data_IF_211702416237
#
_entry.id   IF_211702416237
#
_cell.length_a   1.000
_cell.length_b   1.000
_cell.length_c   1.000
_cell.angle_alpha   90.00
_cell.angle_beta   90.00
_cell.angle_gamma   90.00
#
_symmetry.space_group_name_H-M   'P 1'
#
loop_
_entity.id
_entity.type
_entity.pdbx_description
1 polymer ?
#
# COMPACT_ATOMS: atom_id res chain seq x y z
N UNK A 1 -26.58 11.51 -9.63
CA UNK A 1 -26.08 11.06 -8.14
C UNK A 1 -26.15 11.46 -7.12
N UNK A 2 -26.50 10.69 -5.92
CA UNK A 2 -26.56 11.62 -4.76
C UNK A 2 -25.25 11.22 -3.95
N UNK A 3 -24.74 11.88 -2.49
CA UNK A 3 -23.53 11.42 -1.67
C UNK A 3 -23.62 9.89 -1.42
N UNK A 4 -24.83 9.26 -1.04
CA UNK A 4 -24.70 8.17 -0.40
C UNK A 4 -24.80 7.07 -1.57
N UNK A 5 -25.13 7.56 -2.63
CA UNK A 5 -24.73 6.52 -4.15
C UNK A 5 -23.15 6.25 -4.69
N UNK A 6 -22.33 7.22 -4.28
CA UNK A 6 -20.99 7.81 -4.01
C UNK A 6 -20.30 6.62 -3.33
N UNK A 7 -20.73 6.85 -1.84
CA UNK A 7 -20.24 6.08 -1.04
C UNK A 7 -20.30 4.84 -0.50
N UNK A 8 -21.80 4.14 -1.20
CA UNK A 8 -21.94 2.58 -1.80
C UNK A 8 -21.45 2.22 -2.70
N UNK A 9 -21.09 2.78 -3.78
CA UNK A 9 -20.26 2.54 -5.02
C UNK A 9 -18.74 2.61 -4.66
N UNK A 10 -18.27 3.16 -3.46
CA UNK A 10 -16.88 3.84 -3.27
C UNK A 10 -15.71 2.24 -2.77
N UNK A 11 -16.47 1.26 -2.02
CA UNK A 11 -15.19 0.17 -1.98
C UNK A 11 -15.51 -0.39 -3.01
N UNK A 12 -15.97 -1.07 -4.08
CA UNK A 12 -15.94 -1.46 -5.16
C UNK A 12 -15.29 -0.78 -6.20
N UNK A 13 -15.24 0.29 -6.38
CA UNK A 13 -14.53 1.26 -7.43
C UNK A 13 -13.19 1.43 -7.09
N UNK A 14 -12.79 1.51 -5.31
CA UNK A 14 -11.66 1.85 -4.82
C UNK A 14 -10.78 0.33 -4.45
N UNK A 15 -11.14 -0.69 -4.57
CA UNK A 15 -10.73 -2.11 -5.09
C UNK A 15 -10.40 -2.41 -6.56
N UNK A 16 -11.23 -2.22 -8.20
CA UNK A 16 -10.98 -2.23 -9.14
C UNK A 16 -9.75 -1.16 -9.17
N UNK A 17 -9.76 0.19 -9.31
CA UNK A 17 -9.10 1.10 -9.32
C UNK A 17 -7.41 0.60 -8.80
N UNK A 18 -7.27 0.06 -7.42
CA UNK A 18 -5.71 -0.15 -6.47
C UNK A 18 -5.59 -1.54 -6.96
N UNK A 19 -6.40 -2.61 -7.82
CA UNK A 19 -5.73 -3.92 -7.91
C UNK A 19 -5.58 -4.27 -9.28
N UNK A 20 -6.73 -4.03 -9.88
CA UNK A 20 -6.96 -4.43 -11.61
C UNK A 20 -7.02 -3.50 -12.22
N UNK A 21 -6.63 -1.85 -12.44
CA UNK A 21 -6.33 -1.26 -13.33
C UNK A 21 -5.19 -0.44 -13.22
N UNK A 22 -4.87 -1.33 -14.84
CA UNK A 22 -3.01 -0.71 -15.33
C UNK A 22 -3.24 0.75 -15.38
N UNK A 23 -1.89 1.37 -15.12
CA UNK A 23 -1.54 2.56 -15.48
C UNK A 23 -0.01 2.62 -16.32
N UNK A 24 -0.51 3.56 -17.25
CA UNK A 24 1.01 3.47 -18.34
C UNK A 24 2.22 4.38 -17.58
N UNK A 25 1.63 4.82 -16.55
CA UNK A 25 3.28 5.66 -15.73
C UNK A 25 3.68 3.86 -14.78
N UNK A 26 3.04 3.40 -14.80
CA UNK A 26 3.39 1.63 -14.16
C UNK A 26 3.55 0.81 -14.61
N UNK A 27 4.41 0.87 -16.36
CA UNK A 27 4.29 -0.05 -17.48
C UNK A 27 3.03 -0.91 -17.56
N UNK A 28 2.00 -0.43 -17.29
CA UNK A 28 0.35 -0.98 -16.91
C UNK A 28 0.18 -1.95 -15.95
N UNK A 29 1.06 -1.91 -14.88
CA UNK A 29 0.60 -2.35 -13.52
C UNK A 29 -0.61 -1.40 -12.79
N UNK A 30 -1.12 -2.27 -11.68
CA UNK A 30 -1.93 -1.42 -11.07
C UNK A 30 -1.79 -0.76 -9.85
N UNK A 31 -2.17 0.20 -9.22
CA UNK A 31 -1.32 1.22 -8.14
C UNK A 31 -0.55 -0.02 -6.69
N UNK A 32 -1.77 -1.09 -6.50
CA UNK A 32 -1.04 -1.72 -5.60
C UNK A 32 0.44 -2.74 -6.06
N UNK A 33 0.95 -2.54 -7.36
CA UNK A 33 1.77 -3.27 -7.71
C UNK A 33 3.30 -2.80 -6.95
N UNK A 34 2.72 -1.13 -7.03
CA UNK A 34 3.96 -0.23 -6.33
C UNK A 34 4.70 -0.18 -4.34
N UNK A 35 3.63 -0.84 -3.70
CA UNK A 35 3.62 -0.83 -2.45
C UNK A 35 4.02 -1.91 -2.29
N UNK A 36 5.19 -2.21 -1.55
CA UNK A 36 5.83 -3.62 -1.48
C UNK A 36 5.37 -4.48 -0.14
N UNK A 37 4.77 -3.81 0.71
CA UNK A 37 4.38 -4.07 1.98
C UNK A 37 2.98 -3.82 2.05
N UNK A 38 1.93 -4.42 1.21
CA UNK A 38 0.33 -4.47 1.44
C UNK A 38 0.19 -5.44 2.53
N UNK A 39 1.36 -6.07 2.75
CA UNK A 39 0.98 -7.21 3.86
C UNK A 39 2.02 -7.03 5.09
N UNK A 40 2.28 -6.20 5.85
CA UNK A 40 2.55 -6.85 6.97
C UNK A 40 3.97 -7.05 7.34
N UNK A 41 5.06 -6.51 6.18
CA UNK A 41 6.20 -7.03 6.77
C UNK A 41 7.77 -6.08 7.11
N UNK A 42 6.55 -5.45 7.87
CA UNK A 42 7.75 -4.82 9.39
C UNK A 42 8.02 -6.04 10.39
N UNK A 43 8.80 -6.79 9.68
CA UNK A 43 9.45 -7.89 10.47
C UNK A 43 10.91 -7.81 10.78
N UNK A 44 11.71 -6.24 10.62
CA UNK A 44 12.79 -5.82 11.38
C UNK A 44 13.13 -5.32 12.61
N UNK A 45 13.79 -6.52 13.20
CA UNK A 45 14.49 -6.29 14.66
C UNK A 45 15.26 -5.30 14.51
N UNK A 46 15.06 -4.27 15.70
CA UNK A 46 15.88 -3.46 15.29
C UNK A 46 17.38 -3.72 16.11
N UNK A 47 18.27 -3.59 15.52
CA UNK A 47 19.88 -3.77 15.56
C UNK A 47 19.45 -3.51 17.00
N UNK A 48 20.18 -4.47 18.20
CA UNK A 48 20.34 -4.28 19.29
C UNK A 48 21.60 -3.29 19.38
N UNK A 49 21.50 -1.88 20.35
CA UNK A 49 22.53 -1.08 20.14
C UNK A 49 23.59 -1.65 20.56
N UNK A 50 24.54 -2.25 19.83
CA UNK A 50 26.37 -2.37 20.04
C UNK A 50 26.77 -1.16 20.42
N UNK A 51 27.45 -1.27 21.36
CA UNK A 51 28.39 0.14 21.56
C UNK A 51 28.17 1.82 22.11
N UNK A 52 27.92 1.56 22.77
CA UNK A 52 28.05 2.76 24.26
C UNK A 52 28.53 2.44 25.33
N UNK A 53 29.75 1.28 25.36
CA UNK A 53 30.68 1.46 26.70
C UNK A 53 31.87 1.36 26.81
N UNK A 54 32.56 1.81 25.91
CA UNK A 54 34.32 2.34 26.41
C UNK A 54 34.76 3.14 26.73
N UNK A 55 35.18 3.17 28.04
CA UNK A 55 35.67 4.13 29.18
C UNK A 55 34.44 4.59 30.05
#
# INVERSE_FOLDING_TARGET
RTEAERRDAYPAWLHTYNHHRGHTALKGQPPASRVPNLTGQYNRPLPANSDDNTM
#
